data_IF_738252103906
#
_entry.id   IF_738252103906
#
_cell.length_a   1.000
_cell.length_b   1.000
_cell.length_c   1.000
_cell.angle_alpha   90.00
_cell.angle_beta   90.00
_cell.angle_gamma   90.00
#
_symmetry.space_group_name_H-M   'P 1'
#
loop_
_entity.id
_entity.type
_entity.pdbx_description
1 polymer ?
#
# COMPACT_ATOMS: atom_id res chain seq x y z
N UNK A 1 26.02 -36.70 -6.62
CA UNK A 1 26.64 -36.83 -4.90
C UNK A 1 26.25 -35.42 -4.18
N UNK A 2 26.49 -36.17 -3.00
CA UNK A 2 26.04 -34.67 -1.72
C UNK A 2 27.45 -34.13 -1.70
N UNK A 3 27.32 -33.30 -1.11
CA UNK A 3 28.24 -32.10 -0.63
C UNK A 3 28.17 -32.04 1.07
N UNK A 4 29.08 -32.44 1.57
CA UNK A 4 29.79 -32.19 2.85
C UNK A 4 30.38 -30.92 3.06
N UNK A 5 29.92 -30.12 4.26
CA UNK A 5 30.28 -28.82 4.31
C UNK A 5 30.89 -29.08 5.89
N UNK A 6 32.10 -28.23 6.29
CA UNK A 6 32.81 -28.61 7.59
C UNK A 6 32.71 -27.25 8.11
N UNK A 7 32.26 -27.10 9.44
CA UNK A 7 31.96 -26.02 10.17
C UNK A 7 33.08 -25.86 11.07
N UNK A 8 34.10 -24.62 10.26
CA UNK A 8 34.84 -23.86 11.29
C UNK A 8 34.22 -23.19 12.41
N UNK A 9 34.70 -23.69 13.52
CA UNK A 9 34.40 -22.16 14.84
C UNK A 9 35.51 -21.19 14.98
N UNK A 10 35.39 -20.72 14.18
CA UNK A 10 35.74 -19.25 14.03
C UNK A 10 35.69 -18.28 13.21
N UNK A 11 34.26 -18.11 12.63
CA UNK A 11 33.77 -16.60 11.88
C UNK A 11 32.98 -15.48 12.25
N UNK A 12 33.36 -14.54 12.56
CA UNK A 12 31.83 -13.55 12.86
C UNK A 12 30.79 -13.84 11.75
N UNK A 13 29.60 -13.63 12.43
CA UNK A 13 28.64 -14.09 11.57
C UNK A 13 28.46 -13.11 10.21
N UNK A 14 28.11 -13.67 8.96
CA UNK A 14 28.22 -13.38 8.08
C UNK A 14 26.94 -12.41 8.10
N UNK A 15 27.39 -11.20 7.58
CA UNK A 15 26.22 -10.35 7.21
C UNK A 15 24.93 -10.96 6.54
N UNK A 16 23.93 -10.93 7.35
CA UNK A 16 22.48 -11.21 6.43
C UNK A 16 22.53 -10.72 5.09
N UNK A 17 21.66 -11.18 3.70
CA UNK A 17 21.34 -10.41 2.83
C UNK A 17 20.53 -9.28 2.78
N UNK A 18 21.27 -8.18 3.28
CA UNK A 18 20.12 -6.69 3.16
C UNK A 18 19.55 -6.89 2.16
N UNK A 19 18.45 -7.36 2.02
CA UNK A 19 17.56 -6.59 0.15
C UNK A 19 17.34 -5.45 0.70
N UNK A 20 17.94 -4.74 -0.02
CA UNK A 20 18.21 -2.77 -0.39
C UNK A 20 16.62 -3.07 -1.06
N UNK A 21 15.26 -2.52 -0.54
CA UNK A 21 14.36 -2.23 -1.32
C UNK A 21 14.24 -1.21 -2.07
N UNK A 22 15.13 -0.85 -2.78
CA UNK A 22 15.34 -0.25 -4.05
C UNK A 22 14.09 0.51 -4.78
N UNK A 23 12.49 1.26 -4.21
CA UNK A 23 12.23 1.83 -4.58
C UNK A 23 11.04 2.58 -3.65
N UNK A 24 11.09 2.49 -2.99
CA UNK A 24 10.94 3.41 -2.08
C UNK A 24 11.85 3.61 -0.61
N UNK A 25 12.30 5.03 -0.29
CA UNK A 25 13.33 4.85 0.27
C UNK A 25 12.67 4.34 1.77
N UNK A 26 13.47 2.97 2.26
CA UNK A 26 12.64 2.42 3.61
C UNK A 26 13.50 3.26 4.51
N UNK A 27 12.99 3.96 5.31
CA UNK A 27 13.04 4.45 6.19
C UNK A 27 14.46 4.22 7.06
N UNK A 28 14.84 5.31 7.07
CA UNK A 28 16.85 4.82 8.03
C UNK A 28 16.42 4.74 9.49
N UNK A 29 15.89 3.68 9.87
CA UNK A 29 14.92 3.56 10.86
C UNK A 29 16.60 2.12 11.84
N UNK A 30 17.19 3.38 12.62
CA UNK A 30 18.55 2.32 13.56
C UNK A 30 17.90 1.15 13.78
N UNK A 31 17.08 0.52 13.35
CA UNK A 31 15.89 -0.99 14.23
C UNK A 31 16.43 -1.91 13.52
N UNK A 32 16.89 -3.00 14.37
CA UNK A 32 17.24 -4.21 13.32
C UNK A 32 15.80 -4.62 13.12
N UNK A 33 15.36 -4.86 11.63
CA UNK A 33 14.34 -5.53 11.12
C UNK A 33 14.23 -7.02 10.61
N UNK A 34 13.87 -7.88 11.74
CA UNK A 34 13.54 -9.10 11.51
C UNK A 34 12.69 -9.64 10.64
N UNK A 35 13.05 -10.15 9.06
CA UNK A 35 12.07 -10.97 8.12
C UNK A 35 12.01 -12.11 8.66
N UNK A 36 10.58 -12.08 7.87
CA UNK A 36 10.52 -13.97 8.38
C UNK A 36 10.99 -14.63 7.72
N UNK A 37 11.77 -16.24 8.69
CA UNK A 37 12.78 -17.01 8.37
C UNK A 37 11.95 -17.62 6.65
N UNK A 38 11.27 -17.47 6.33
CA UNK A 38 10.49 -18.38 4.61
C UNK A 38 11.09 -17.45 3.33
N UNK A 39 11.41 -17.43 2.46
CA UNK A 39 11.12 -17.16 1.05
C UNK A 39 9.15 -16.72 0.86
N UNK A 40 9.37 -15.35 0.46
CA UNK A 40 7.77 -14.97 0.23
C UNK A 40 7.77 -15.46 -1.31
N UNK A 41 8.89 -15.80 -2.11
CA UNK A 41 8.35 -16.29 -3.40
C UNK A 41 9.81 -16.94 -4.05
N UNK A 42 10.16 -17.98 -3.82
CA UNK A 42 11.10 -18.97 -4.55
C UNK A 42 10.73 -18.63 -6.23
N UNK A 43 12.16 -18.59 -6.92
CA UNK A 43 12.03 -18.35 -8.76
C UNK A 43 11.68 -19.82 -9.21
N UNK A 44 11.76 -19.58 -10.46
CA UNK A 44 11.53 -21.09 -11.15
C UNK A 44 12.64 -22.08 -10.50
N UNK A 45 12.23 -23.55 -10.17
CA UNK A 45 12.91 -24.29 -9.81
C UNK A 45 14.19 -24.60 -10.98
N UNK A 46 15.56 -24.58 -10.69
CA UNK A 46 16.83 -24.90 -11.54
C UNK A 46 16.25 -26.37 -12.36
N UNK A 47 15.35 -27.63 -11.90
CA UNK A 47 15.11 -28.78 -12.71
C UNK A 47 14.16 -28.55 -13.70
N UNK A 48 14.02 -27.30 -13.75
CA UNK A 48 12.43 -26.92 -14.73
C UNK A 48 13.35 -25.82 -15.43
N UNK A 49 14.10 -25.49 -15.93
CA UNK A 49 15.36 -24.00 -16.27
C UNK A 49 15.23 -23.85 -17.46
N UNK A 50 15.26 -25.58 -18.03
CA UNK A 50 15.61 -26.18 -19.51
C UNK A 50 14.68 -26.16 -19.94
N UNK A 51 13.46 -26.44 -19.50
CA UNK A 51 12.15 -26.48 -20.34
C UNK A 51 11.82 -25.09 -21.01
N UNK A 52 11.65 -25.46 -22.50
CA UNK A 52 11.59 -24.07 -23.16
C UNK A 52 9.71 -23.93 -23.28
N UNK A 53 9.66 -22.19 -22.91
CA UNK A 53 8.43 -21.70 -22.55
C UNK A 53 7.69 -21.26 -23.82
N UNK A 54 6.36 -21.75 -24.30
CA UNK A 54 6.09 -21.02 -25.38
C UNK A 54 6.31 -19.60 -25.15
N UNK A 55 6.58 -18.96 -26.35
CA UNK A 55 6.49 -17.44 -26.39
C UNK A 55 4.97 -17.00 -27.03
N UNK A 56 4.60 -15.83 -26.34
CA UNK A 56 3.54 -15.29 -26.22
C UNK A 56 2.09 -15.64 -26.16
N UNK A 57 2.69 -17.12 -24.88
CA UNK A 57 1.60 -17.79 -23.94
C UNK A 57 0.36 -16.55 -23.30
N UNK A 58 -0.41 -16.71 -22.73
CA UNK A 58 -1.67 -15.50 -22.57
C UNK A 58 -1.49 -15.76 -21.23
N UNK A 59 -2.07 -14.14 -20.77
CA UNK A 59 -1.58 -13.79 -18.94
C UNK A 59 -2.64 -14.65 -18.80
N UNK A 60 -2.17 -16.14 -17.96
CA UNK A 60 -3.21 -16.79 -17.32
C UNK A 60 -2.96 -16.35 -15.60
N UNK A 61 -1.83 -15.68 -14.98
CA UNK A 61 -1.63 -15.33 -13.86
C UNK A 61 -1.44 -13.62 -14.21
N UNK A 62 -1.55 -13.32 -12.86
CA UNK A 62 -1.20 -11.77 -12.41
C UNK A 62 0.16 -11.07 -13.32
N UNK A 63 -0.34 -9.83 -13.27
CA UNK A 63 0.93 -9.50 -14.04
C UNK A 63 2.25 -9.44 -12.63
N UNK A 64 3.61 -9.24 -13.22
CA UNK A 64 4.80 -8.96 -12.66
C UNK A 64 4.37 -7.73 -11.49
N UNK A 65 4.60 -6.70 -12.01
CA UNK A 65 3.94 -5.36 -11.29
C UNK A 65 3.54 -5.38 -9.98
N UNK A 66 2.05 -5.91 -9.96
CA UNK A 66 1.30 -5.94 -9.42
C UNK A 66 1.76 -6.65 -8.49
N UNK A 67 1.92 -8.21 -8.65
CA UNK A 67 2.17 -9.20 -7.98
C UNK A 67 3.63 -9.05 -6.74
N UNK A 68 4.72 -8.29 -7.20
CA UNK A 68 5.47 -7.35 -7.04
C UNK A 68 4.99 -6.44 -5.99
N UNK A 69 4.52 -5.54 -6.14
CA UNK A 69 4.15 -4.59 -5.25
C UNK A 69 3.07 -4.91 -4.22
N UNK A 70 2.12 -6.09 -4.67
CA UNK A 70 1.38 -6.88 -3.33
C UNK A 70 2.57 -7.79 -2.46
N UNK A 71 3.37 -8.48 -2.98
CA UNK A 71 4.37 -9.25 -2.11
C UNK A 71 5.22 -8.29 -0.85
N UNK A 72 5.61 -6.95 -1.11
CA UNK A 72 6.35 -6.22 -0.59
C UNK A 72 5.60 -5.45 0.04
N UNK A 73 4.17 -5.07 -0.34
CA UNK A 73 3.27 -4.83 0.72
C UNK A 73 3.12 -5.44 1.95
N UNK A 74 2.49 -6.89 1.69
CA UNK A 74 2.89 -8.06 2.50
C UNK A 74 3.79 -8.44 3.59
N UNK A 75 5.29 -8.22 2.94
CA UNK A 75 6.41 -8.16 3.37
C UNK A 75 6.49 -7.17 4.41
N UNK A 76 6.09 -6.02 4.08
CA UNK A 76 6.69 -5.15 5.07
C UNK A 76 5.68 -4.65 6.48
N UNK A 77 3.89 -5.59 5.60
CA UNK A 77 3.63 -5.99 6.98
C UNK A 77 3.99 -7.27 8.09
N UNK A 78 4.81 -8.18 7.54
CA UNK A 78 5.47 -9.33 8.44
C UNK A 78 6.26 -8.61 9.04
N UNK A 79 7.22 -7.37 9.21
CA UNK A 79 8.10 -7.22 9.70
C UNK A 79 7.76 -7.36 11.28
N UNK A 80 9.11 -8.00 12.11
CA UNK A 80 9.28 -7.62 13.67
C UNK A 80 9.86 -7.32 13.86
N UNK A 81 10.30 -6.51 15.08
CA UNK A 81 11.16 -6.11 15.84
C UNK A 81 11.53 -7.21 16.96
N UNK A 82 13.21 -7.34 16.28
CA UNK A 82 13.86 -7.94 17.72
C UNK A 82 13.88 -6.96 19.01
N UNK A 83 13.08 -7.61 19.93
CA UNK A 83 12.81 -7.20 21.27
C UNK A 83 14.11 -7.72 22.23
N UNK A 84 14.66 -8.32 21.83
CA UNK A 84 15.67 -8.98 22.86
C UNK A 84 17.42 -7.36 22.61
N UNK A 85 16.78 -6.77 20.87
CA UNK A 85 17.52 -5.91 20.86
C UNK A 85 17.55 -4.57 21.21
N UNK A 86 15.57 -4.61 20.85
CA UNK A 86 15.61 -2.51 21.20
C UNK A 86 14.55 -3.22 22.08
N UNK A 87 14.80 -3.11 23.57
CA UNK A 87 13.44 -2.85 24.52
C UNK A 87 13.44 -1.63 24.97
N UNK A 88 13.34 -0.54 23.82
CA UNK A 88 12.20 0.95 23.88
C UNK A 88 11.34 0.59 23.37
N UNK A 89 11.11 -0.62 22.63
CA UNK A 89 9.57 -0.86 22.25
C UNK A 89 8.62 -1.68 22.96
N UNK A 90 7.77 -1.41 23.41
CA UNK A 90 6.70 -2.42 24.19
C UNK A 90 6.52 -3.48 23.51
N UNK A 91 6.41 -4.66 23.51
CA UNK A 91 5.98 -6.06 23.55
C UNK A 91 4.54 -5.94 22.51
N UNK A 92 3.63 -5.29 23.86
CA UNK A 92 2.17 -5.28 23.84
C UNK A 92 1.56 -3.86 24.35
N UNK A 93 0.59 -3.48 23.91
CA UNK A 93 0.11 -2.68 24.37
C UNK A 93 -1.85 -2.39 24.22
N UNK A 94 -2.28 -2.60 25.24
CA UNK A 94 -3.60 -2.81 25.57
C UNK A 94 -3.70 -4.35 24.69
N UNK A 95 -4.70 -4.46 23.56
CA UNK A 95 -5.34 -5.43 23.10
C UNK A 95 -4.48 -5.90 21.40
N UNK A 96 -3.09 -5.12 21.55
CA UNK A 96 -2.26 -5.15 20.66
C UNK A 96 -1.10 -5.27 20.93
N UNK A 97 -0.22 -6.85 19.80
CA UNK A 97 1.20 -7.16 19.66
C UNK A 97 1.76 -7.13 19.03
N UNK A 98 3.02 -6.91 18.92
CA UNK A 98 4.17 -7.45 17.69
C UNK A 98 3.99 -5.99 17.46
N UNK A 99 4.42 -4.72 17.87
CA UNK A 99 4.52 -3.62 17.70
C UNK A 99 5.89 -3.44 16.81
N UNK A 100 6.05 -2.42 15.77
CA UNK A 100 6.90 -2.33 14.97
C UNK A 100 6.83 -0.48 14.58
N UNK A 101 7.77 0.02 14.92
CA UNK A 101 8.09 1.52 14.76
C UNK A 101 7.84 1.82 13.30
N UNK A 102 6.77 2.84 12.67
CA UNK A 102 7.09 3.37 11.28
C UNK A 102 7.89 4.81 10.65
N UNK A 103 7.68 5.53 11.82
CA UNK A 103 8.43 6.74 11.70
C UNK A 103 9.56 6.35 12.70
N UNK A 104 11.18 6.93 11.79
CA UNK A 104 12.15 6.56 12.83
C UNK A 104 12.29 7.48 14.60
N UNK A 105 13.02 6.45 15.15
CA UNK A 105 13.19 7.82 16.43
C UNK A 105 13.46 8.98 16.47
N UNK A 106 13.23 10.24 16.23
CA UNK A 106 13.92 11.37 15.69
C UNK A 106 15.29 11.52 17.03
N UNK A 107 16.55 11.58 15.73
CA UNK A 107 17.53 11.62 16.69
C UNK A 107 17.74 12.96 17.26
N UNK A 108 16.87 13.81 17.49
CA UNK A 108 16.83 14.47 19.15
C UNK A 108 15.31 14.33 19.73
N UNK A 109 15.31 13.64 20.73
CA UNK A 109 14.34 13.75 21.75
C UNK A 109 13.29 14.80 21.80
N UNK A 110 13.86 16.07 21.09
CA UNK A 110 13.31 17.39 21.41
C UNK A 110 12.63 17.49 19.85
N UNK A 111 11.99 17.07 18.90
CA UNK A 111 11.18 17.02 17.91
C UNK A 111 9.79 16.46 17.54
N UNK A 112 9.32 17.68 17.57
CA UNK A 112 7.90 18.02 17.27
C UNK A 112 7.58 17.20 16.12
N UNK A 113 6.09 16.63 15.85
CA UNK A 113 5.08 17.36 14.40
C UNK A 113 4.75 19.15 14.57
N UNK A 114 5.01 19.11 13.16
CA UNK A 114 3.68 20.71 13.15
C UNK A 114 2.36 20.97 13.45
N UNK A 115 1.47 19.68 12.94
CA UNK A 115 0.34 20.27 13.19
C UNK A 115 -0.45 19.60 14.65
N UNK A 116 0.45 19.20 15.37
CA UNK A 116 0.03 18.21 16.45
C UNK A 116 0.10 19.18 17.78
N UNK A 117 1.19 20.05 17.76
CA UNK A 117 1.90 20.62 18.51
C UNK A 117 3.02 19.40 19.53
N UNK A 118 2.66 18.30 19.92
CA UNK A 118 3.41 17.21 20.27
C UNK A 118 4.74 16.39 19.78
N UNK A 119 5.15 15.60 20.46
CA UNK A 119 5.89 14.22 19.39
C UNK A 119 4.97 13.20 19.39
N UNK A 120 5.12 13.10 18.44
CA UNK A 120 4.09 11.00 17.72
C UNK A 120 4.91 10.38 17.14
N UNK A 121 4.46 9.03 17.84
CA UNK A 121 5.20 7.89 16.94
C UNK A 121 4.32 7.20 16.44
N UNK A 122 4.59 6.84 15.16
CA UNK A 122 3.49 5.38 14.68
C UNK A 122 4.23 4.16 15.07
N UNK A 123 3.14 2.95 15.17
CA UNK A 123 3.96 1.86 15.11
C UNK A 123 3.00 0.93 14.63
N UNK A 124 3.19 0.00 13.34
CA UNK A 124 2.09 -1.48 13.11
C UNK A 124 1.97 -1.77 14.06
N UNK A 125 1.21 -2.21 14.67
CA UNK A 125 0.92 -3.32 15.91
C UNK A 125 -0.38 -4.70 15.04
N UNK A 126 -0.25 -5.79 15.64
CA UNK A 126 -1.25 -6.55 15.23
C UNK A 126 -2.21 -7.00 16.51
N UNK A 127 -3.86 -7.04 16.38
CA UNK A 127 -4.94 -6.88 17.36
C UNK A 127 -4.88 -8.16 17.74
N UNK A 128 -4.65 -8.66 18.57
CA UNK A 128 -5.55 -9.76 19.02
C UNK A 128 -6.72 -10.43 18.98
N UNK A 129 -7.61 -9.49 18.56
CA UNK A 129 -9.30 -10.00 18.72
C UNK A 129 -9.61 -10.54 17.05
N UNK A 130 -8.66 -10.48 16.19
CA UNK A 130 -8.81 -10.39 14.41
C UNK A 130 -7.70 -10.55 13.69
N UNK A 131 -6.57 -10.59 14.47
CA UNK A 131 -4.87 -11.26 13.90
C UNK A 131 -4.91 -9.51 12.84
N UNK A 132 -5.68 -8.50 12.82
CA UNK A 132 -4.95 -7.76 11.45
C UNK A 132 -4.05 -6.45 12.49
N UNK A 133 -3.41 -5.65 10.67
CA UNK A 133 -2.03 -4.99 11.33
C UNK A 133 -2.83 -3.72 11.30
N UNK A 134 -2.79 -2.94 12.32
CA UNK A 134 -3.07 -1.25 12.48
C UNK A 134 -2.03 -0.27 12.59
N UNK A 135 -2.34 0.62 12.58
CA UNK A 135 -1.43 1.62 12.88
C UNK A 135 -2.07 2.39 14.53
N UNK A 136 -1.12 2.56 15.02
CA UNK A 136 -1.06 2.57 16.36
C UNK A 136 -0.26 4.17 16.33
N UNK A 137 -0.73 5.27 16.47
CA UNK A 137 -0.31 6.58 16.36
C UNK A 137 0.01 6.67 18.28
N UNK A 138 1.06 7.03 18.63
CA UNK A 138 1.64 7.14 20.39
C UNK A 138 1.72 8.90 20.20
N UNK A 139 1.17 9.33 21.33
CA UNK A 139 1.37 10.75 21.65
C UNK A 139 2.53 10.53 22.59
N UNK A 140 3.60 11.57 22.82
CA UNK A 140 4.37 11.62 23.29
C UNK A 140 4.53 13.20 24.16
N UNK A 141 5.21 13.19 25.35
CA UNK A 141 5.19 14.47 26.15
C UNK A 141 6.18 15.67 25.87
N UNK A 142 6.06 16.81 25.70
CA UNK A 142 7.22 18.45 25.13
C UNK A 142 7.85 18.35 23.59
N UNK A 143 9.07 19.51 23.82
CA UNK A 143 8.86 20.13 22.35
C UNK A 143 10.27 19.67 21.50
N UNK A 144 10.92 19.86 20.74
CA UNK A 144 10.33 21.11 19.60
C UNK A 144 10.83 20.78 18.03
N UNK A 145 9.85 20.54 17.29
CA UNK A 145 10.26 20.74 15.38
C UNK A 145 11.47 20.22 14.39
N UNK A 146 10.21 19.16 13.55
CA UNK A 146 11.47 18.86 12.40
C UNK A 146 10.86 18.84 10.81
N UNK A 147 11.60 18.78 10.15
CA UNK A 147 11.44 19.93 8.83
C UNK A 147 11.05 18.49 7.74
N UNK A 148 10.45 18.99 6.27
CA UNK A 148 9.63 18.12 5.37
C UNK A 148 10.77 17.99 4.18
N UNK A 149 10.99 16.92 3.36
CA UNK A 149 11.71 16.62 2.43
C UNK A 149 11.83 17.93 1.34
N UNK A 150 12.66 18.20 1.21
CA UNK A 150 13.13 19.26 0.13
C UNK A 150 13.76 18.28 -1.06
N UNK A 151 14.48 18.33 -2.39
CA UNK A 151 14.34 17.77 -3.39
C UNK A 151 13.49 16.77 -4.43
N UNK A 152 11.96 17.27 -5.04
CA UNK A 152 11.68 16.60 -5.74
C UNK A 152 11.59 17.92 -7.30
N UNK A 153 11.27 17.64 -8.41
CA UNK A 153 10.28 18.93 -9.06
C UNK A 153 9.21 19.05 -9.01
N UNK A 154 8.89 19.64 -9.99
CA UNK A 154 7.07 20.66 -9.94
C UNK A 154 6.69 19.28 -9.92
N UNK A 155 5.30 19.19 -9.27
CA UNK A 155 4.13 18.09 -9.73
C UNK A 155 3.39 18.40 -10.78
N UNK A 156 3.26 17.57 -11.67
CA UNK A 156 2.10 17.12 -12.38
C UNK A 156 0.76 17.96 -12.06
N UNK A 157 0.30 19.26 -13.09
CA UNK A 157 -0.74 19.75 -12.38
C UNK A 157 -2.11 18.59 -12.09
N UNK A 158 -2.18 17.52 -13.09
CA UNK A 158 -3.26 16.62 -12.98
C UNK A 158 -3.01 15.90 -11.40
N UNK A 159 -1.61 15.78 -11.22
CA UNK A 159 -1.42 14.76 -10.04
C UNK A 159 -1.57 16.12 -8.74
N UNK A 160 -2.00 17.28 -8.77
CA UNK A 160 -2.45 18.16 -7.75
C UNK A 160 -3.97 17.94 -8.23
N UNK A 161 -4.18 18.25 -8.99
CA UNK A 161 -6.16 17.96 -9.28
C UNK A 161 -6.49 16.92 -8.97
N UNK A 162 -5.84 15.62 -8.98
CA UNK A 162 -6.21 14.21 -8.13
C UNK A 162 -5.85 14.45 -6.78
N UNK A 163 -5.04 14.89 -5.93
CA UNK A 163 -4.87 15.48 -4.65
C UNK A 163 -6.13 16.38 -4.32
N UNK A 164 -6.69 17.48 -5.09
CA UNK A 164 -7.67 18.26 -4.99
C UNK A 164 -9.11 17.71 -4.77
N UNK A 165 -9.04 16.79 -5.22
CA UNK A 165 -10.71 15.86 -5.37
C UNK A 165 -10.63 15.15 -4.47
N UNK A 166 -9.79 14.45 -3.84
CA UNK A 166 -9.64 13.23 -2.48
C UNK A 166 -9.81 13.86 -1.83
N UNK A 167 -9.40 15.19 -1.76
CA UNK A 167 -8.98 16.19 -0.53
C UNK A 167 -10.75 16.83 -0.28
N UNK A 168 -10.86 17.29 -0.91
CA UNK A 168 -12.36 18.23 -1.05
C UNK A 168 -13.22 17.35 -1.01
N UNK A 169 -13.47 15.82 -1.36
CA UNK A 169 -14.40 14.74 -1.53
C UNK A 169 -14.06 14.57 -0.15
N UNK A 170 -13.49 14.48 0.89
CA UNK A 170 -12.91 14.00 2.52
C UNK A 170 -13.41 15.40 3.23
N UNK A 171 -13.19 16.34 2.84
CA UNK A 171 -13.54 17.92 4.14
C UNK A 171 -15.33 17.82 3.75
N UNK A 172 -15.78 17.52 2.13
CA UNK A 172 -16.92 17.52 2.10
C UNK A 172 -17.89 16.55 3.10
N UNK A 173 -17.74 15.28 2.84
CA UNK A 173 -18.07 14.03 4.22
C UNK A 173 -17.82 14.44 5.74
N UNK A 174 -16.95 15.18 5.83
CA UNK A 174 -16.69 15.58 7.32
C UNK A 174 -17.51 16.61 7.58
N UNK A 175 -17.54 17.68 6.65
CA UNK A 175 -18.45 18.78 6.76
C UNK A 175 -19.53 18.77 6.85
N UNK A 176 -20.35 18.14 6.04
CA UNK A 176 -21.57 17.38 6.02
C UNK A 176 -22.44 16.84 7.01
N UNK A 177 -21.07 16.23 7.55
CA UNK A 177 -21.29 15.34 9.21
C UNK A 177 -21.98 16.39 10.30
N UNK A 178 -21.47 17.75 10.01
CA UNK A 178 -21.23 18.58 11.37
C UNK A 178 -20.01 18.92 11.89
N UNK A 179 -18.56 18.56 11.38
CA UNK A 179 -17.51 18.02 11.78
C UNK A 179 -17.10 19.27 11.28
N UNK A 180 -15.37 18.96 11.58
CA UNK A 180 -14.23 19.47 11.18
C UNK A 180 -13.00 18.19 10.89
N UNK A 181 -11.97 18.87 9.81
CA UNK A 181 -11.16 17.74 9.64
C UNK A 181 -9.84 18.24 10.72
N UNK A 182 -9.40 19.67 11.10
CA UNK A 182 -8.39 19.89 11.91
C UNK A 182 -7.29 19.99 11.56
N UNK A 183 -6.63 18.93 10.43
CA UNK A 183 -5.38 18.16 10.60
C UNK A 183 -4.93 18.35 9.04
N UNK A 184 -5.50 19.41 8.20
CA UNK A 184 -5.46 19.71 7.00
C UNK A 184 -3.69 20.14 6.51
N UNK A 185 -2.69 18.97 6.71
CA UNK A 185 -1.67 19.63 6.49
C UNK A 185 -0.48 18.56 5.64
N UNK A 186 0.84 18.96 4.85
CA UNK A 186 1.10 18.01 4.37
C UNK A 186 1.96 17.18 4.80
N UNK A 187 2.11 17.24 6.26
CA UNK A 187 2.65 15.75 7.10
C UNK A 187 1.55 15.05 7.50
N UNK A 188 0.48 15.40 7.39
CA UNK A 188 -0.93 14.36 7.51
C UNK A 188 -1.67 13.66 6.75
N UNK A 189 -1.18 14.47 5.14
CA UNK A 189 -2.16 13.51 3.79
C UNK A 189 -0.57 12.34 3.82
N UNK A 190 -1.19 10.91 3.61
CA UNK A 190 -0.49 10.10 3.37
C UNK A 190 -0.85 9.63 2.05
N UNK A 191 0.16 9.39 1.19
CA UNK A 191 0.10 8.75 0.16
C UNK A 191 -0.32 6.98 0.41
N UNK A 192 -1.07 6.45 -0.02
CA UNK A 192 -1.80 5.18 0.39
C UNK A 192 -1.05 4.18 -1.25
N UNK A 193 -1.39 4.73 -2.45
CA UNK A 193 -0.78 4.12 -3.22
C UNK A 193 -0.57 5.06 -4.44
N UNK A 194 0.03 4.80 -5.88
CA UNK A 194 0.42 5.60 -6.83
C UNK A 194 -0.30 7.09 -6.92
N UNK A 195 -1.51 7.24 -6.56
CA UNK A 195 -2.10 8.81 -6.34
C UNK A 195 -3.35 8.49 -5.90
N UNK A 196 -3.12 7.86 -4.19
CA UNK A 196 -4.55 7.73 -3.77
C UNK A 196 -3.70 8.08 -2.51
N UNK A 197 -4.47 9.52 -1.96
CA UNK A 197 -4.53 10.23 -0.91
C UNK A 197 -5.29 9.86 0.47
N UNK A 198 -4.89 9.78 1.43
CA UNK A 198 -5.83 9.85 2.76
C UNK A 198 -5.57 10.75 3.73
N UNK A 199 -6.47 11.43 4.96
CA UNK A 199 -6.12 12.03 5.80
C UNK A 199 -5.57 11.32 7.10
N UNK A 200 -4.75 11.80 7.81
CA UNK A 200 -4.21 10.87 8.69
C UNK A 200 -4.78 11.56 10.55
N UNK A 201 -5.21 11.10 11.15
CA UNK A 201 -5.08 11.58 12.38
C UNK A 201 -6.71 12.74 12.35
N UNK A 202 -7.46 12.70 11.71
CA UNK A 202 -8.80 13.29 11.69
C UNK A 202 -9.13 12.72 13.33
N UNK A 203 -10.08 14.36 14.02
CA UNK A 203 -10.46 13.83 14.98
C UNK A 203 -9.59 13.45 16.96
N UNK A 204 -8.12 13.67 16.57
CA UNK A 204 -7.30 13.72 17.72
C UNK A 204 -7.15 15.09 18.11
N UNK A 205 -7.51 16.51 17.12
CA UNK A 205 -7.88 17.97 17.99
C UNK A 205 -9.26 17.78 18.34
N UNK A 206 -10.44 17.00 18.49
CA UNK A 206 -11.11 17.10 19.09
C UNK A 206 -11.66 16.34 20.39
N UNK A 207 -10.64 15.31 20.45
CA UNK A 207 -10.29 14.78 21.69
C UNK A 207 -9.23 15.46 22.13
N UNK A 208 -7.83 16.21 21.78
CA UNK A 208 -7.19 17.00 23.03
C UNK A 208 -7.84 18.54 23.08
N UNK A 209 -9.07 18.55 22.30
CA UNK A 209 -9.45 20.54 22.62
C UNK A 209 -10.68 19.77 22.94
N UNK A 210 -11.03 19.13 23.84
CA UNK A 210 -12.40 18.85 24.34
C UNK A 210 -12.24 19.68 25.84
N UNK A 211 -12.91 20.52 26.00
CA UNK A 211 -13.27 21.15 27.33
C UNK A 211 -14.75 21.07 27.91
N UNK A 212 -14.68 20.32 29.10
CA UNK A 212 -16.14 19.89 29.55
C UNK A 212 -16.66 21.53 30.49
N UNK A 213 -15.73 22.33 30.16
CA UNK A 213 -16.68 23.93 30.77
C UNK A 213 -17.03 24.47 29.70
N UNK A 214 -17.36 24.10 28.41
CA UNK A 214 -18.24 24.73 27.18
C UNK A 214 -19.16 24.39 27.29
N UNK A 215 -20.33 25.38 27.51
CA UNK A 215 -21.63 24.85 27.23
C UNK A 215 -22.47 24.21 26.02
N UNK A 216 -21.71 24.28 24.56
CA UNK A 216 -21.89 24.30 23.25
C UNK A 216 -20.56 23.69 22.94
N UNK A 217 -20.06 22.50 22.61
CA UNK A 217 -18.77 21.53 21.72
C UNK A 217 -18.60 22.20 20.51
N UNK A 218 -20.41 22.92 19.72
CA UNK A 218 -19.60 22.77 18.58
C UNK A 218 -20.14 24.43 18.05
N UNK A 219 -20.18 25.07 19.18
CA UNK A 219 -19.96 26.64 18.66
C UNK A 219 -19.06 27.26 17.75
N UNK A 220 -17.77 26.48 17.83
CA UNK A 220 -16.67 27.37 16.78
C UNK A 220 -16.60 26.24 15.82
N UNK A 221 -17.76 25.26 15.33
CA UNK A 221 -17.55 24.44 14.35
C UNK A 221 -17.22 24.77 13.08
N UNK A 222 -18.45 26.03 12.64
CA UNK A 222 -17.65 27.04 11.24
C UNK A 222 -16.73 27.65 11.33
N UNK A 223 -15.89 28.04 12.62
CA UNK A 223 -14.46 28.52 12.81
C UNK A 223 -13.65 27.80 11.64
N UNK A 224 -13.70 26.44 12.74
CA UNK A 224 -12.79 25.18 12.30
C UNK A 224 -13.12 24.46 10.94
N UNK A 225 -14.40 24.90 10.36
CA UNK A 225 -14.57 24.59 8.82
C UNK A 225 -14.18 25.32 7.92
N UNK A 226 -13.91 26.83 8.56
CA UNK A 226 -13.63 28.04 7.15
C UNK A 226 -11.59 27.19 7.83
N UNK A 227 -11.33 27.24 8.75
CA UNK A 227 -9.72 27.03 8.90
C UNK A 227 -9.66 25.50 8.38
N UNK A 228 -9.98 24.71 8.29
CA UNK A 228 -9.74 23.53 6.81
C UNK A 228 -10.09 24.24 5.23
N UNK A 229 -10.61 24.79 5.30
CA UNK A 229 -10.86 25.66 3.49
C UNK A 229 -9.27 26.04 3.56
N UNK A 230 -9.12 27.11 4.21
CA UNK A 230 -7.76 28.07 3.99
C UNK A 230 -6.38 26.80 4.19
N UNK A 231 -6.33 26.38 5.29
CA UNK A 231 -5.72 24.65 5.27
C UNK A 231 -5.36 24.36 3.89
N UNK A 232 -6.26 23.79 3.47
CA UNK A 232 -6.63 23.24 1.74
C UNK A 232 -5.70 24.17 1.09
N UNK A 233 -5.89 25.44 0.83
CA UNK A 233 -5.23 26.20 -0.03
C UNK A 233 -3.70 26.11 0.33
N UNK A 234 -3.27 26.06 1.72
CA UNK A 234 -2.12 25.87 1.98
C UNK A 234 -1.18 24.84 1.49
N UNK A 235 -2.06 23.64 1.60
CA UNK A 235 -1.84 22.51 1.52
C UNK A 235 -1.45 22.53 -0.30
N UNK A 236 -2.05 23.06 -1.33
CA UNK A 236 -2.33 23.05 -3.05
C UNK A 236 -1.15 24.10 -2.95
N UNK A 237 -0.88 25.20 -2.46
CA UNK A 237 0.36 26.05 -2.33
C UNK A 237 1.66 25.29 -2.76
N UNK A 238 1.63 24.80 -1.32
CA UNK A 238 3.18 23.79 -0.69
C UNK A 238 2.92 23.25 -1.96
N UNK A 239 2.07 22.19 -2.55
CA UNK A 239 2.63 21.23 -3.78
C UNK A 239 2.69 21.72 -4.46
N UNK A 240 2.11 23.26 -5.13
CA UNK A 240 2.91 23.54 -6.17
C UNK A 240 3.89 24.01 -6.65
N UNK A 241 4.07 24.76 -5.30
CA UNK A 241 5.45 25.23 -5.29
C UNK A 241 6.33 24.36 -4.93
N UNK A 242 6.29 23.00 -4.74
CA UNK A 242 7.27 22.03 -4.12
C UNK A 242 7.87 22.21 -2.54
N UNK A 243 7.42 22.89 -1.96
CA UNK A 243 8.25 23.46 -0.73
C UNK A 243 7.42 24.04 0.19
N UNK A 244 7.22 23.49 1.56
CA UNK A 244 6.51 24.07 2.75
C UNK A 244 6.93 25.43 3.12
N UNK A 245 7.72 26.19 2.65
CA UNK A 245 7.98 27.57 2.90
C UNK A 245 7.37 28.65 2.39
N UNK A 246 6.54 28.14 1.56
CA UNK A 246 5.58 28.44 0.39
C UNK A 246 4.50 29.18 0.86
N UNK A 247 3.65 28.76 2.26
CA UNK A 247 2.98 29.20 2.79
C UNK A 247 3.18 30.66 3.93
N UNK A 248 4.88 31.02 4.13
CA UNK A 248 5.04 31.89 5.12
C UNK A 248 4.62 33.33 4.36
N UNK A 249 4.36 33.99 4.65
CA UNK A 249 3.46 35.50 4.21
C UNK A 249 4.77 36.27 3.47
N UNK A 250 6.01 36.16 3.60
CA UNK A 250 7.27 36.86 3.16
C UNK A 250 7.70 35.96 1.52
N UNK A 251 6.94 35.29 1.81
CA UNK A 251 7.22 34.69 0.63
C UNK A 251 6.11 34.06 -0.45
N UNK A 252 4.93 34.57 0.08
CA UNK A 252 3.75 34.51 -0.44
C UNK A 252 3.54 34.77 -1.96
N UNK A 253 4.12 36.59 -2.33
CA UNK A 253 3.91 36.75 -3.35
C UNK A 253 4.68 35.98 -4.72
N UNK A 254 5.96 35.35 -4.43
CA UNK A 254 6.56 34.66 -5.22
C UNK A 254 6.41 33.66 -5.13
N UNK A 255 5.43 32.67 -4.37
CA UNK A 255 4.68 31.84 -4.71
C UNK A 255 3.83 31.51 -5.46
N UNK A 256 2.92 32.50 -5.64
CA UNK A 256 2.04 32.51 -6.19
C UNK A 256 2.48 33.21 -7.69
N UNK A 257 3.66 34.14 -7.92
CA UNK A 257 4.49 34.09 -9.24
C UNK A 257 4.69 32.89 -9.87
N UNK A 258 5.46 31.67 -8.97
CA UNK A 258 5.75 30.79 -9.33
C UNK A 258 5.03 29.67 -10.14
N UNK A 259 3.56 29.77 -9.08
CA UNK A 259 2.07 29.01 -9.75
C UNK A 259 1.32 29.23 -11.27
N UNK A 260 1.45 31.12 -11.38
CA UNK A 260 1.22 31.71 -12.63
C UNK A 260 1.90 31.31 -13.93
N UNK A 261 3.18 31.12 -13.15
CA UNK A 261 4.34 31.08 -14.39
C UNK A 261 4.48 29.28 -14.91
N UNK A 262 4.11 28.43 -14.15
CA UNK A 262 4.10 26.81 -14.26
C UNK A 262 2.74 26.39 -14.48
N UNK A 263 1.96 26.59 -13.74
CA UNK A 263 -0.19 26.22 -13.69
C UNK A 263 -0.85 26.89 -14.85
N UNK A 264 -2.21 26.08 -14.68
CA UNK A 264 -3.79 27.10 -15.42
C UNK A 264 -4.07 28.17 -14.40
N UNK A 265 -4.75 28.55 -14.63
CA UNK A 265 -5.11 30.02 -14.10
C UNK A 265 -6.14 29.26 -13.51
N UNK A 266 -6.82 28.04 -13.69
CA UNK A 266 -7.78 27.41 -12.74
C UNK A 266 -7.16 26.98 -11.25
N UNK A 267 -6.12 26.69 -11.31
CA UNK A 267 -5.24 26.20 -10.17
C UNK A 267 -4.71 27.51 -9.33
N UNK A 268 -4.20 28.38 -10.17
CA UNK A 268 -4.17 29.77 -9.78
C UNK A 268 -5.34 30.08 -8.83
N UNK A 269 -6.48 30.30 -9.49
CA UNK A 269 -7.91 30.98 -8.84
C UNK A 269 -8.37 30.27 -7.70
N UNK A 270 -8.49 28.88 -7.74
CA UNK A 270 -8.64 28.20 -6.75
C UNK A 270 -7.62 28.32 -5.44
N UNK A 271 -6.55 28.56 -5.59
CA UNK A 271 -5.60 28.82 -4.80
C UNK A 271 -5.92 30.02 -3.88
N UNK A 272 -6.53 31.03 -4.89
CA UNK A 272 -6.47 32.90 -4.81
C UNK A 272 -8.20 32.09 -3.58
N UNK A 273 -8.90 31.56 -4.35
CA UNK A 273 -10.17 31.47 -3.54
C UNK A 273 -10.06 31.12 -2.41
N UNK A 274 -9.32 30.33 -2.35
CA UNK A 274 -9.22 29.93 -0.77
C UNK A 274 -8.22 30.07 0.32
N UNK A 275 -7.69 31.01 -0.42
CA UNK A 275 -6.57 32.01 0.66
C UNK A 275 -6.45 33.54 0.67
N UNK A 276 -7.98 33.98 -0.23
CA UNK A 276 -8.20 35.51 0.20
C UNK A 276 -9.53 35.58 1.16
N UNK A 277 -9.28 36.01 2.10
CA UNK A 277 -10.74 36.28 3.14
C UNK A 277 -11.70 36.97 2.50
N UNK A 278 -13.08 36.19 2.54
CA UNK A 278 -13.52 36.56 1.68
C UNK A 278 -14.93 36.73 2.96
N UNK A 279 -16.42 38.16 2.36
CA UNK A 279 -17.27 38.38 3.44
C UNK A 279 -18.13 37.03 3.44
N UNK A 280 -18.23 36.12 2.71
CA UNK A 280 -19.22 35.31 3.11
C UNK A 280 -17.88 33.83 3.46
N UNK A 281 -18.44 33.03 4.40
CA UNK A 281 -17.33 31.67 4.99
C UNK A 281 -17.75 30.52 3.20
N UNK A 282 -16.48 30.12 2.96
CA UNK A 282 -16.03 28.99 2.18
C UNK A 282 -16.82 28.00 2.52
N UNK A 283 -17.98 27.40 1.51
CA UNK A 283 -18.25 25.72 1.58
C UNK A 283 -17.63 24.85 0.90
N UNK A 284 -17.32 23.49 1.49
CA UNK A 284 -16.66 22.78 -0.05
C UNK A 284 -17.57 22.47 -1.07
N UNK A 285 -18.48 22.43 -1.01
CA UNK A 285 -19.93 22.55 -1.92
C UNK A 285 -19.42 23.90 -3.06
N UNK A 286 -18.91 25.25 -2.32
CA UNK A 286 -18.78 26.54 -3.56
C UNK A 286 -17.66 26.25 -4.34
N UNK A 287 -17.10 25.44 -4.34
CA UNK A 287 -15.61 24.81 -5.13
C UNK A 287 -15.99 23.97 -6.27
N UNK A 288 -17.23 22.92 -6.38
CA UNK A 288 -17.86 22.29 -7.29
C UNK A 288 -17.21 22.68 -8.61
N UNK A 289 -17.84 23.60 -8.88
CA UNK A 289 -17.79 24.27 -10.20
C UNK A 289 -16.32 24.60 -10.91
N UNK A 290 -15.03 24.31 -9.98
CA UNK A 290 -13.65 24.53 -10.44
C UNK A 290 -13.00 22.58 -10.71
N UNK A 291 -13.88 22.37 -9.77
CA UNK A 291 -13.42 21.14 -9.93
C UNK A 291 -14.12 19.98 -10.71
N UNK A 292 -15.28 20.58 -10.78
CA UNK A 292 -16.54 19.48 -11.52
C UNK A 292 -16.03 18.82 -12.82
N UNK A 293 -15.42 19.39 -13.89
CA UNK A 293 -14.82 18.48 -15.01
C UNK A 293 -13.85 17.28 -14.70
N UNK A 294 -13.17 17.87 -13.59
CA UNK A 294 -12.23 16.78 -13.23
C UNK A 294 -12.10 15.89 -12.30
N UNK A 295 -13.75 15.81 -11.57
CA UNK A 295 -14.05 14.63 -11.15
C UNK A 295 -14.24 13.73 -11.69
N UNK A 296 -14.38 13.94 -13.57
CA UNK A 296 -15.21 12.68 -14.03
C UNK A 296 -13.90 12.18 -14.51
N UNK A 297 -12.75 12.69 -14.16
CA UNK A 297 -11.37 12.12 -14.85
C UNK A 297 -10.75 11.23 -13.75
N UNK A 298 -11.30 11.67 -12.65
CA UNK A 298 -11.22 10.77 -11.17
C UNK A 298 -12.61 9.59 -11.42
N UNK A 299 -13.26 9.55 -11.41
CA UNK A 299 -14.45 8.42 -11.37
C UNK A 299 -13.92 7.64 -12.68
N UNK A 300 -13.37 7.91 -13.99
CA UNK A 300 -13.00 6.50 -15.15
C UNK A 300 -11.91 6.49 -14.37
N UNK A 301 -10.59 7.10 -14.22
CA UNK A 301 -9.15 6.25 -13.45
C UNK A 301 -9.68 5.63 -11.95
N UNK A 302 -10.80 5.63 -11.33
CA UNK A 302 -11.04 4.81 -10.54
C UNK A 302 -11.96 3.75 -10.75
N UNK A 303 -12.80 3.75 -12.01
CA UNK A 303 -13.54 2.31 -12.57
C UNK A 303 -12.45 1.55 -13.64
N UNK A 304 -12.07 2.10 -14.57
CA UNK A 304 -10.66 1.99 -14.77
C UNK A 304 -9.76 1.02 -14.25
N UNK A 305 -9.75 1.12 -12.56
CA UNK A 305 -8.86 0.26 -11.95
C UNK A 305 -9.61 -0.94 -11.07
N UNK A 306 -10.88 -0.41 -11.27
CA UNK A 306 -11.72 -1.21 -10.53
C UNK A 306 -11.81 -2.51 -11.55
N UNK A 307 -11.76 -2.28 -13.03
CA UNK A 307 -12.02 -3.32 -14.02
C UNK A 307 -10.23 -4.00 -14.00
N UNK A 308 -9.42 -3.55 -13.92
CA UNK A 308 -7.99 -4.24 -14.09
C UNK A 308 -7.47 -4.65 -12.53
N UNK A 309 -8.65 -4.54 -11.82
CA UNK A 309 -8.43 -5.45 -9.90
C UNK A 309 -9.26 -6.66 -10.47
N UNK A 310 -10.52 -6.57 -10.62
CA UNK A 310 -11.59 -7.26 -11.24
C UNK A 310 -10.89 -8.24 -12.22
N UNK A 311 -10.13 -8.43 -13.50
CA UNK A 311 -9.55 -8.92 -14.29
C UNK A 311 -8.59 -10.11 -13.16
N UNK A 312 -7.55 -9.58 -12.74
CA UNK A 312 -6.51 -9.82 -12.32
C UNK A 312 -6.98 -10.61 -11.06
N UNK A 313 -8.21 -10.45 -10.43
CA UNK A 313 -8.66 -11.50 -9.04
C UNK A 313 -9.39 -12.22 -10.23
N UNK A 314 -10.08 -12.24 -10.67
CA UNK A 314 -10.97 -13.93 -11.85
C UNK A 314 -9.51 -14.67 -12.14
N UNK A 315 -8.57 -13.91 -12.62
CA UNK A 315 -7.28 -14.77 -13.26
C UNK A 315 -7.08 -16.07 -12.00
N UNK A 316 -6.50 -15.26 -10.25
CA UNK A 316 -6.61 -16.21 -9.41
C UNK A 316 -7.30 -16.82 -8.53
N UNK A 317 -8.44 -16.26 -9.02
CA UNK A 317 -9.72 -17.26 -8.33
C UNK A 317 -9.99 -18.45 -9.20
N UNK A 318 -9.48 -18.76 -10.46
CA UNK A 318 -9.33 -19.53 -11.84
C UNK A 318 -8.46 -20.80 -11.32
N UNK A 319 -7.04 -20.10 -10.82
CA UNK A 319 -5.78 -20.55 -10.69
C UNK A 319 -6.10 -21.59 -9.38
N UNK A 320 -7.15 -21.13 -8.24
CA UNK A 320 -7.19 -21.02 -7.24
C UNK A 320 -8.01 -22.39 -7.68
N UNK A 321 -9.32 -22.89 -8.61
CA UNK A 321 -9.89 -23.19 -8.59
C UNK A 321 -9.09 -24.51 -9.65
N UNK A 322 -8.42 -24.68 -10.46
CA UNK A 322 -7.40 -24.91 -11.28
C UNK A 322 -6.39 -25.66 -9.99
N UNK A 323 -5.94 -25.00 -9.10
CA UNK A 323 -5.21 -25.94 -7.89
C UNK A 323 -5.75 -26.81 -7.12
N UNK A 324 -6.88 -26.30 -6.82
CA UNK A 324 -7.76 -27.68 -6.53
C UNK A 324 -7.95 -29.01 -6.96
N UNK A 325 -8.47 -28.78 -7.94
CA UNK A 325 -8.30 -30.10 -9.63
C UNK A 325 -7.19 -30.34 -9.87
N UNK A 326 -6.04 -29.68 -9.75
CA UNK A 326 -4.68 -30.93 -9.43
C UNK A 326 -4.40 -31.67 -8.30
N UNK A 327 -4.92 -31.08 -6.72
CA UNK A 327 -5.14 -31.61 -5.98
C UNK A 327 -5.73 -32.60 -5.88
N UNK A 328 -6.46 -32.44 -6.68
CA UNK A 328 -7.66 -33.59 -6.43
C UNK A 328 -7.38 -35.09 -7.43
N UNK A 329 -6.58 -34.52 -8.52
CA UNK A 329 -5.82 -35.63 -9.67
C UNK A 329 -5.02 -36.27 -9.01
N UNK A 330 -4.06 -35.73 -8.45
CA UNK A 330 -2.64 -35.73 -7.81
C UNK A 330 -3.12 -36.92 -6.61
N UNK A 331 -4.06 -36.52 -5.79
CA UNK A 331 -4.77 -37.44 -4.60
C UNK A 331 -5.41 -38.82 -4.98
N UNK A 332 -5.78 -38.62 -6.27
CA UNK A 332 -5.97 -40.00 -6.53
C UNK A 332 -5.11 -41.18 -7.72
N UNK A 333 -4.06 -40.51 -8.33
CA UNK A 333 -3.10 -40.97 -9.39
C UNK A 333 -2.48 -41.59 -8.46
N UNK A 334 -2.06 -42.90 -8.57
CA UNK A 334 -0.64 -43.39 -8.09
C UNK A 334 -0.95 -43.55 -6.42
N UNK A 335 -1.85 -43.77 -6.18
CA UNK A 335 -1.94 -44.17 -4.29
C UNK A 335 -0.92 -45.52 -3.91
N UNK A 336 -0.09 -45.70 -3.26
CA UNK A 336 0.59 -46.49 -2.98
C UNK A 336 -0.14 -47.29 -1.99
N UNK A 337 -1.00 -46.94 -1.16
CA UNK A 337 -2.10 -47.46 0.42
C UNK A 337 -2.73 -48.22 -0.21
N UNK A 338 -2.98 -48.51 -1.22
CA UNK A 338 -3.93 -50.25 -1.38
C UNK A 338 -3.30 -50.89 -2.04
N UNK A 339 -2.42 -51.42 -0.82
CA UNK A 339 -1.14 -52.00 -0.88
C UNK A 339 -1.00 -53.95 -1.45
N UNK A 340 -2.06 -54.12 -2.27
CA UNK A 340 -2.54 -54.89 -2.81
C UNK A 340 -2.28 -55.35 -3.96
N UNK A 341 -3.34 -53.74 -4.63
CA UNK A 341 -3.66 -53.61 -6.50
C UNK A 341 -2.32 -53.18 -7.12
N UNK A 342 -1.36 -53.52 -7.54
CA UNK A 342 -0.65 -52.76 -8.64
C UNK A 342 -1.30 -52.15 -9.25
N UNK A 343 -2.32 -52.89 -9.85
CA UNK A 343 -3.15 -52.28 -11.20
C UNK A 343 -4.33 -50.88 -10.51
N UNK A 344 -3.71 -50.32 -9.38
CA UNK A 344 -4.60 -49.32 -8.83
C UNK A 344 -5.24 -48.01 -10.27
N UNK A 345 -4.21 -47.85 -10.65
CA UNK A 345 -4.68 -46.51 -11.93
C UNK A 345 -4.76 -47.01 -12.91
N UNK A 346 -4.86 -48.91 -13.30
CA UNK A 346 -5.23 -49.42 -14.67
C UNK A 346 -6.78 -49.87 -15.11
N UNK A 347 -7.76 -49.44 -13.90
CA UNK A 347 -8.59 -50.08 -13.71
C UNK A 347 -9.71 -49.03 -14.01
N UNK A 348 -10.70 -49.06 -14.54
CA UNK A 348 -11.77 -48.31 -15.45
C UNK A 348 -11.76 -46.64 -15.30
N UNK A 349 -12.42 -46.15 -14.48
CA UNK A 349 -12.33 -44.61 -14.44
C UNK A 349 -11.22 -43.75 -14.32
N UNK A 350 -10.27 -44.74 -13.45
CA UNK A 350 -8.99 -44.11 -13.00
C UNK A 350 -8.03 -43.91 -13.80
N UNK A 351 -8.16 -45.21 -14.92
CA UNK A 351 -6.93 -45.23 -16.00
C UNK A 351 -7.13 -44.11 -17.11
N UNK A 352 -8.58 -43.90 -17.56
CA UNK A 352 -9.05 -42.44 -17.89
C UNK A 352 -8.37 -41.27 -17.71
N UNK A 353 -8.05 -40.64 -15.99
CA UNK A 353 -7.50 -39.87 -15.41
C UNK A 353 -5.79 -40.23 -15.30
N UNK A 354 -5.77 -41.41 -15.35
CA UNK A 354 -3.77 -41.38 -15.67
C UNK A 354 -3.81 -41.10 -16.77
N UNK A 355 -4.22 -41.40 -17.88
CA UNK A 355 -4.40 -41.09 -19.77
C UNK A 355 -4.25 -39.12 -19.78
N UNK A 356 -5.53 -39.05 -19.06
CA UNK A 356 -5.69 -37.26 -18.82
C UNK A 356 -4.22 -36.72 -18.50
N UNK A 357 -4.39 -37.31 -17.09
CA UNK A 357 -2.51 -36.85 -16.27
C UNK A 357 -1.78 -36.81 -17.57
N UNK A 358 -1.30 -38.16 -18.03
CA UNK A 358 -0.19 -37.93 -19.18
C UNK A 358 -0.43 -36.78 -20.64
N UNK A 359 -1.57 -36.55 -21.00
CA UNK A 359 -1.83 -35.64 -21.29
C UNK A 359 -1.65 -34.48 -21.60
N UNK A 360 -1.67 -34.17 -19.79
CA UNK A 360 -1.34 -33.13 -19.21
C UNK A 360 -0.16 -32.62 -19.35
N UNK A 361 0.93 -33.33 -19.05
CA UNK A 361 1.85 -33.06 -18.05
C UNK A 361 3.18 -33.65 -19.05
N UNK A 362 3.12 -34.87 -20.14
CA UNK A 362 3.70 -35.23 -20.60
C UNK A 362 3.86 -35.20 -21.79
N UNK A 363 3.98 -33.57 -22.15
CA UNK A 363 3.97 -33.42 -23.20
C UNK A 363 4.93 -33.18 -24.52
N UNK A 364 5.04 -33.97 -25.45
CA UNK A 364 6.41 -33.75 -26.38
C UNK A 364 6.11 -32.64 -27.50
N UNK A 365 7.41 -32.23 -28.47
CA UNK A 365 7.24 -31.94 -29.41
C UNK A 365 7.25 -32.81 -30.66
N UNK A 366 7.32 -32.29 -31.49
CA UNK A 366 7.36 -33.09 -32.69
C UNK A 366 8.59 -33.96 -33.46
N UNK A 367 9.90 -33.31 -33.13
CA UNK A 367 11.36 -33.83 -32.35
C UNK A 367 11.16 -35.33 -31.39
N UNK A 368 9.98 -35.21 -30.23
CA UNK A 368 9.93 -36.14 -29.17
C UNK A 368 10.65 -35.48 -27.90
N UNK A 369 11.47 -34.31 -28.08
CA UNK A 369 11.99 -33.53 -26.87
C UNK A 369 10.61 -33.19 -26.10
N UNK A 370 10.86 -33.08 -24.40
CA UNK A 370 9.62 -32.68 -23.27
C UNK A 370 9.75 -31.13 -23.23
N UNK A 371 8.48 -30.67 -23.28
CA UNK A 371 7.57 -29.24 -23.74
C UNK A 371 6.84 -28.86 -22.48
N UNK A 372 6.74 -27.86 -22.44
CA UNK A 372 5.80 -27.54 -21.61
C UNK A 372 4.75 -26.01 -21.97
N UNK A 373 3.81 -26.21 -22.47
CA UNK A 373 2.74 -25.66 -22.95
C UNK A 373 2.01 -25.41 -21.68
N UNK A 374 2.23 -24.54 -21.06
CA UNK A 374 0.94 -23.57 -19.90
C UNK A 374 -0.84 -23.50 -20.51
N UNK A 375 -0.56 -23.10 -21.68
CA UNK A 375 -1.54 -22.54 -22.14
C UNK A 375 -2.27 -23.70 -22.71
N UNK A 376 -2.05 -24.99 -22.68
CA UNK A 376 -2.55 -26.32 -22.95
C UNK A 376 -2.88 -27.00 -21.58
N UNK A 377 -2.04 -26.85 -20.59
CA UNK A 377 -2.67 -27.77 -19.46
C UNK A 377 -3.99 -26.69 -18.90
N UNK A 378 -4.17 -25.58 -18.66
CA UNK A 378 -4.59 -24.67 -18.80
C UNK A 378 -6.46 -24.94 -19.04
N UNK A 379 -6.11 -24.76 -20.70
CA UNK A 379 -7.45 -24.71 -21.49
C UNK A 379 -8.15 -26.11 -20.98
N UNK A 380 -7.25 -27.21 -20.89
CA UNK A 380 -7.78 -28.85 -20.63
C UNK A 380 -8.18 -28.86 -19.73
N UNK A 381 -7.70 -28.08 -18.31
CA UNK A 381 -8.40 -28.28 -16.79
C UNK A 381 -9.50 -26.96 -17.30
N UNK A 382 -9.71 -26.13 -17.57
CA UNK A 382 -10.83 -25.62 -17.72
C UNK A 382 -12.07 -26.17 -18.45
N UNK A 383 -11.87 -27.13 -19.37
CA UNK A 383 -12.74 -27.59 -20.62
C UNK A 383 -13.43 -29.09 -19.31
N UNK A 384 -12.60 -29.46 -18.81
CA UNK A 384 -12.74 -30.53 -17.77
C UNK A 384 -13.69 -29.82 -16.46
N UNK A 385 -13.24 -29.05 -16.02
CA UNK A 385 -14.36 -28.19 -15.38
C UNK A 385 -15.75 -27.44 -15.34
N UNK A 386 -16.18 -27.45 -16.87
CA UNK A 386 -17.74 -27.30 -17.20
C UNK A 386 -17.36 -25.86 -17.88
N UNK A 387 -16.55 -25.31 -18.45
CA UNK A 387 -15.85 -24.04 -18.83
C UNK A 387 -16.21 -24.24 -20.17
#
# INVERSE_FOLDING_TARGET
>A
GGTTYFFTQNTTRPNLPVVVLKNYSAVECRIIQVMPPFHVFPGTPPNIEYMSLKANAPSFFMANELRQAILQKHALTMLTVDTEQDPSVPAEVDNYHSLFPLEATPENPLQKSSTYGFVTSCYKAIKYKDGLPYCLRRIHGKWNGGTARQNAGLLPESLIWTYIVQLTSALRCIHTAGLACRVVDPTKIIITDKSRVRINGVGIFDVLGYDNSHSNPRAHMQQYQQEDMVALGKVVLALACNSVSSIQRDNFPKSIELVVMNYSNDLKNLIMYLLTPQQRPHNVNDIMPMIGARFYTQLDAALLRCDVIENEMAKEVENGRLFRMLSKLGVINERPEFGMEATWSETGDRYLLKLFRDHLFHQVTETGAPWVDMAHIVQCLNKVCGV
#
